data_IF_381335696244
#
_entry.id   IF_381335696244
#
_cell.length_a   1.000
_cell.length_b   1.000
_cell.length_c   1.000
_cell.angle_alpha   90.00
_cell.angle_beta   90.00
_cell.angle_gamma   90.00
#
_symmetry.space_group_name_H-M   'P 1'
#
loop_
_entity.id
_entity.type
_entity.pdbx_description
1 polymer ?
#
# COMPACT_ATOMS: atom_id res chain seq x y z
N UNK A 1 -16.05 -2.59 -17.32
CA UNK A 1 -16.85 -3.38 -16.16
C UNK A 1 -15.86 -3.03 -14.65
N UNK A 2 -16.71 -2.48 -13.60
CA UNK A 2 -16.24 -2.68 -12.78
C UNK A 2 -16.39 -4.25 -11.80
N UNK A 3 -15.50 -4.45 -11.80
CA UNK A 3 -14.45 -5.59 -11.51
C UNK A 3 -14.71 -5.69 -9.49
N UNK A 4 -15.74 -6.16 -9.31
CA UNK A 4 -15.65 -6.43 -7.42
C UNK A 4 -14.71 -7.47 -6.79
N UNK A 5 -13.40 -7.14 -6.21
CA UNK A 5 -12.03 -7.72 -5.85
C UNK A 5 -12.26 -8.60 -4.82
N UNK A 6 -12.62 -9.62 -4.38
CA UNK A 6 -13.22 -10.51 -3.53
C UNK A 6 -11.73 -10.54 -2.34
N UNK A 7 -10.88 -9.28 -2.04
CA UNK A 7 -9.96 -9.47 -0.72
C UNK A 7 -9.30 -10.50 -0.44
N UNK A 8 -10.47 -11.10 0.45
CA UNK A 8 -10.56 -11.55 1.77
C UNK A 8 -9.96 -13.17 1.31
N UNK A 9 -10.76 -13.57 0.40
CA UNK A 9 -11.32 -14.82 -0.27
C UNK A 9 -9.96 -15.57 -1.45
N UNK A 10 -9.16 -14.19 -2.07
CA UNK A 10 -8.82 -14.51 -3.39
C UNK A 10 -7.27 -13.69 -3.61
N UNK A 11 -6.46 -14.08 -3.87
CA UNK A 11 -4.95 -13.79 -4.12
C UNK A 11 -5.13 -13.27 -5.39
N UNK A 12 -5.22 -11.57 -5.79
CA UNK A 12 -4.84 -11.01 -6.82
C UNK A 12 -3.26 -10.58 -7.22
N UNK A 13 -2.60 -10.64 -8.76
CA UNK A 13 -1.47 -10.17 -8.89
C UNK A 13 -2.01 -8.30 -8.57
N UNK A 14 -0.17 -8.01 -8.59
CA UNK A 14 0.02 -6.87 -8.62
C UNK A 14 -0.56 -5.61 -9.59
N UNK A 15 -1.00 -6.55 -10.79
CA UNK A 15 -1.41 -5.52 -12.41
C UNK A 15 -3.02 -5.34 -11.79
N UNK A 16 -3.61 -6.33 -11.62
CA UNK A 16 -4.73 -6.72 -11.31
C UNK A 16 -5.26 -5.77 -10.31
N UNK A 17 -4.56 -5.57 -9.11
CA UNK A 17 -4.60 -4.84 -7.97
C UNK A 17 -4.71 -3.17 -8.66
N UNK A 18 -3.81 -3.00 -9.05
CA UNK A 18 -3.03 -1.75 -9.24
C UNK A 18 -4.34 -1.42 -10.39
N UNK A 19 -5.01 -1.90 -11.76
CA UNK A 19 -6.33 -1.69 -12.33
C UNK A 19 -7.27 -1.12 -11.44
N UNK A 20 -7.36 -1.82 -10.39
CA UNK A 20 -8.72 -1.24 -10.02
C UNK A 20 -8.59 -0.90 -7.93
N UNK A 21 -7.25 0.24 -8.07
CA UNK A 21 -7.12 0.50 -6.76
C UNK A 21 -8.00 2.05 -6.35
N UNK A 22 -8.64 2.72 -6.82
CA UNK A 22 -10.11 3.41 -6.58
C UNK A 22 -11.40 2.38 -6.31
N UNK A 23 -10.80 1.44 -6.36
CA UNK A 23 -12.49 0.59 -5.82
C UNK A 23 -12.18 -0.92 -4.92
N UNK A 24 -10.61 -0.52 -4.44
CA UNK A 24 -10.47 -1.34 -3.49
C UNK A 24 -9.86 -0.29 -1.84
N UNK A 25 -10.35 -1.57 -0.91
CA UNK A 25 -9.91 -0.67 0.64
C UNK A 25 -8.74 -1.14 0.89
N UNK A 26 -7.59 0.03 0.91
CA UNK A 26 -5.77 -0.45 1.12
C UNK A 26 -5.76 -1.03 2.39
N UNK A 27 -6.66 -0.69 3.38
CA UNK A 27 -6.35 -1.50 4.44
C UNK A 27 -6.84 -2.66 4.53
N UNK A 28 -7.86 -3.25 3.70
CA UNK A 28 -8.20 -4.60 3.38
C UNK A 28 -7.26 -5.44 2.49
N UNK A 29 -6.44 -5.02 1.70
CA UNK A 29 -5.57 -4.92 0.40
C UNK A 29 -4.02 -5.39 1.11
N UNK A 30 -3.64 -4.39 2.03
CA UNK A 30 -2.44 -4.59 3.13
C UNK A 30 -2.44 -5.76 3.96
N UNK A 31 -3.33 -5.88 4.20
CA UNK A 31 -3.61 -7.44 5.13
C UNK A 31 -3.86 -8.78 4.90
N UNK A 32 -4.43 -8.70 3.52
CA UNK A 32 -4.97 -10.05 2.79
C UNK A 32 -4.42 -9.85 1.26
N UNK A 33 -3.46 -9.16 0.61
CA UNK A 33 -2.72 -9.69 -0.80
C UNK A 33 -0.91 -9.73 -0.36
N UNK A 34 -0.43 -10.44 -1.07
CA UNK A 34 1.22 -10.09 -0.92
C UNK A 34 1.18 -9.12 -2.07
N UNK A 35 2.14 -8.01 -1.80
CA UNK A 35 2.00 -6.72 -1.88
C UNK A 35 3.92 -6.30 -2.31
N UNK A 36 4.16 -5.41 -3.56
CA UNK A 36 5.08 -4.88 -3.55
C UNK A 36 5.70 -4.03 -2.82
N UNK A 37 6.51 -3.68 -2.49
CA UNK A 37 7.23 -2.14 -1.68
C UNK A 37 6.82 -1.04 -2.81
N UNK A 38 6.96 -0.69 -4.11
CA UNK A 38 6.66 0.11 -4.92
C UNK A 38 5.02 0.30 -4.73
N UNK A 39 3.78 -0.60 -4.74
CA UNK A 39 2.55 -1.34 -4.84
C UNK A 39 2.32 0.06 -2.94
N UNK A 40 2.88 -0.98 -2.13
CA UNK A 40 2.56 -0.34 -0.72
C UNK A 40 2.85 1.46 -0.46
N UNK A 41 4.47 1.77 -1.66
CA UNK A 41 4.78 3.07 -1.10
C UNK A 41 3.57 3.94 -1.92
N UNK A 42 3.02 3.52 -3.36
CA UNK A 42 2.47 4.45 -4.29
C UNK A 42 1.20 4.54 -3.82
N UNK A 43 0.30 3.71 -3.28
CA UNK A 43 -1.42 3.28 -2.76
C UNK A 43 -1.28 2.85 -1.19
N UNK A 44 -0.98 2.47 -0.46
CA UNK A 44 -1.35 1.51 1.44
C UNK A 44 -0.73 2.84 2.00
N UNK A 45 0.08 3.72 1.68
CA UNK A 45 0.99 4.74 2.26
C UNK A 45 0.46 6.15 2.23
N UNK A 46 0.07 6.31 0.83
CA UNK A 46 -0.53 7.24 0.14
C UNK A 46 -2.18 7.62 1.03
N UNK A 47 -2.25 8.42 1.62
CA UNK A 47 -3.61 9.16 2.32
C UNK A 47 -4.24 9.82 1.39
N UNK A 48 -3.87 9.74 -0.12
CA UNK A 48 -5.11 9.93 -0.85
C UNK A 48 -6.08 8.74 -1.66
N UNK A 49 -5.81 7.69 -1.01
CA UNK A 49 -5.64 5.97 -1.40
C UNK A 49 -6.82 5.36 0.16
N UNK A 50 -6.47 6.18 1.60
CA UNK A 50 -6.98 6.06 2.29
C UNK A 50 -8.46 6.31 3.04
N UNK A 51 -8.88 5.00 2.70
CA UNK A 51 -10.64 5.08 3.40
C UNK A 51 -11.37 6.06 3.91
N UNK A 52 -10.65 6.31 5.33
CA UNK A 52 -10.43 7.33 6.68
C UNK A 52 -9.66 7.71 7.31
N UNK A 53 -10.34 9.12 7.72
CA UNK A 53 -9.06 9.68 8.98
C UNK A 53 -8.28 9.04 9.67
N UNK A 54 -8.85 7.38 9.97
CA UNK A 54 -8.35 6.84 11.06
C UNK A 54 -6.95 6.33 10.40
N UNK A 55 -6.98 5.92 9.12
CA UNK A 55 -6.04 4.95 8.40
C UNK A 55 -4.76 6.03 8.63
N UNK A 56 -4.91 7.54 8.40
CA UNK A 56 -3.96 8.21 8.27
C UNK A 56 -3.07 8.05 9.15
N UNK A 57 -3.07 8.07 10.31
CA UNK A 57 -2.37 7.52 11.35
C UNK A 57 -2.30 6.25 11.83
N UNK A 58 -2.80 5.31 11.45
CA UNK A 58 -2.75 3.62 11.87
C UNK A 58 -1.88 3.03 11.01
N UNK A 59 -2.09 3.16 9.20
CA UNK A 59 -1.47 2.44 8.39
C UNK A 59 -0.06 3.51 8.27
N UNK A 60 1.05 3.25 9.05
CA UNK A 60 2.51 3.37 8.98
C UNK A 60 2.99 2.52 8.23
N UNK A 61 4.54 2.92 8.31
CA UNK A 61 5.68 1.48 7.33
C UNK A 61 5.74 0.88 8.55
N UNK A 62 5.74 0.72 9.68
CA UNK A 62 5.69 -0.26 10.78
C UNK A 62 4.85 -1.33 10.66
N UNK A 63 3.53 -0.86 10.10
CA UNK A 63 2.24 -1.26 9.54
C UNK A 63 2.19 -2.08 8.55
N UNK A 64 2.92 -1.56 7.52
CA UNK A 64 3.12 -2.34 6.43
C UNK A 64 4.04 -3.66 6.51
N UNK A 65 5.37 -3.55 7.21
CA UNK A 65 6.08 -4.43 7.53
C UNK A 65 5.87 -5.47 8.49
N UNK A 66 4.96 -5.66 9.55
CA UNK A 66 4.15 -6.45 10.14
C UNK A 66 3.64 -6.94 9.14
N UNK A 67 2.56 -6.89 8.62
CA UNK A 67 1.83 -6.78 7.40
C UNK A 67 2.30 -7.94 6.54
N UNK A 68 3.14 -7.43 5.62
CA UNK A 68 3.55 -7.79 4.41
C UNK A 68 5.31 -8.23 5.27
N UNK A 69 5.43 -9.21 5.79
CA UNK A 69 6.62 -9.79 6.32
C UNK A 69 7.35 -9.98 5.21
N UNK A 70 7.37 -10.40 4.19
CA UNK A 70 9.00 -10.65 2.82
C UNK A 70 9.01 -8.99 2.68
N UNK A 71 8.97 -8.02 2.86
CA UNK A 71 9.23 -6.63 2.65
C UNK A 71 10.62 -6.12 3.98
N UNK A 72 10.90 -5.75 3.14
CA UNK A 72 12.44 -5.20 4.15
C UNK A 72 12.10 -2.92 4.50
N UNK A 73 12.53 -2.91 5.44
CA UNK A 73 12.51 -1.28 5.41
C UNK A 73 13.09 -0.18 3.83
N UNK A 74 14.63 -0.94 3.57
CA UNK A 74 15.27 -0.57 2.91
C UNK A 74 14.63 -0.47 1.33
N UNK A 75 13.70 -1.42 1.02
CA UNK A 75 13.09 -1.99 0.20
C UNK A 75 11.92 -0.76 -0.18
N UNK A 76 11.53 -0.31 1.20
CA UNK A 76 10.14 0.63 1.21
C UNK A 76 10.57 2.60 1.09
N UNK A 77 12.16 2.10 1.63
CA UNK A 77 12.87 3.38 1.48
C UNK A 77 13.22 3.85 0.19
N UNK A 78 13.66 2.79 -0.78
CA UNK A 78 14.32 2.51 -1.87
C UNK A 78 12.84 3.38 -2.85
N UNK A 79 11.45 2.49 -2.81
CA UNK A 79 10.75 3.14 -3.50
C UNK A 79 9.82 4.90 -3.17
N UNK A 80 9.80 5.17 -1.61
CA UNK A 80 10.08 6.90 -1.45
C UNK A 80 10.93 7.58 -2.11
N UNK A 81 12.28 7.60 -2.25
CA UNK A 81 13.08 7.88 -2.67
C UNK A 81 12.97 8.41 -4.22
N UNK A 82 12.42 7.16 -5.18
CA UNK A 82 11.91 7.40 -6.60
C UNK A 82 10.60 8.48 -6.97
N UNK A 83 9.56 8.32 -5.75
CA UNK A 83 8.59 9.36 -5.58
C UNK A 83 8.98 10.84 -5.97
N UNK A 84 10.23 10.72 -4.80
CA UNK A 84 10.01 12.40 -4.66
C UNK A 84 11.22 13.00 -5.06
N UNK A 85 11.55 12.67 -6.37
CA UNK A 85 12.71 13.01 -7.03
C UNK A 85 14.04 12.87 -6.41
N UNK A 86 14.04 12.36 -5.06
CA UNK A 86 14.94 12.24 -4.44
C UNK A 86 14.86 12.88 -3.11
N UNK A 87 14.00 13.80 -2.46
CA UNK A 87 14.25 14.95 -1.82
C UNK A 87 13.45 14.09 -0.56
N UNK A 88 12.96 13.03 -0.42
CA UNK A 88 12.48 12.01 0.62
C UNK A 88 11.51 13.01 1.51
N UNK A 89 10.26 12.46 0.78
CA UNK A 89 9.15 13.58 1.60
C UNK A 89 8.85 12.27 2.77
N UNK A 90 9.28 12.28 4.48
CA UNK A 90 8.27 11.02 5.28
C UNK A 90 7.21 12.43 6.23
N UNK A 91 5.85 11.91 4.98
CA UNK A 91 5.09 12.24 6.08
C UNK A 91 4.50 10.77 7.01
N UNK A 92 5.18 10.81 8.19
CA UNK A 92 4.83 9.42 9.37
C UNK A 92 5.88 9.16 9.78
N UNK A 93 6.71 9.42 10.02
CA UNK A 93 7.91 8.97 11.74
C UNK A 93 7.26 9.63 12.65
#
# INVERSE_FOLDING_TARGET
MNTILYLREQKYDIATLTANVDHIDMKTCVNTQILTAEFCVKYVLNEEYMSCIEDTYCIDIGYVLRRQPHLTREEIWSEYEKINDGEGYAHGI
#
